data_IF_801064325386
#
_entry.id   IF_801064325386
#
_cell.length_a   1.000
_cell.length_b   1.000
_cell.length_c   1.000
_cell.angle_alpha   90.00
_cell.angle_beta   90.00
_cell.angle_gamma   90.00
#
_symmetry.space_group_name_H-M   'P 1'
#
loop_
_entity.id
_entity.type
_entity.pdbx_description
1 polymer ?
#
# COMPACT_ATOMS: atom_id res chain seq x y z
N UNK A 1 17.21 -7.14 -7.16
CA UNK A 1 18.10 -6.01 -7.67
C UNK A 1 19.03 -5.65 -6.21
N UNK A 2 18.26 -5.67 -4.93
CA UNK A 2 18.94 -5.71 -3.55
C UNK A 2 20.31 -7.07 -3.73
N UNK A 3 19.94 -8.59 -3.97
CA UNK A 3 20.89 -9.24 -3.93
C UNK A 3 22.17 -9.04 -4.89
N UNK A 4 21.60 -8.59 -6.11
CA UNK A 4 22.29 -8.29 -7.06
C UNK A 4 23.15 -7.43 -6.86
N UNK A 5 23.20 -6.13 -6.09
CA UNK A 5 24.07 -5.05 -5.65
C UNK A 5 24.88 -5.46 -4.58
N UNK A 6 24.07 -6.57 -3.66
CA UNK A 6 25.29 -7.26 -2.79
C UNK A 6 26.26 -8.36 -3.03
N UNK A 7 25.73 -8.69 -4.41
CA UNK A 7 26.96 -10.15 -5.10
C UNK A 7 26.32 -11.47 -4.88
N UNK A 8 25.11 -11.30 -4.08
CA UNK A 8 24.55 -12.75 -3.68
C UNK A 8 23.81 -13.41 -5.17
N UNK A 9 23.78 -12.52 -5.61
CA UNK A 9 23.12 -13.49 -7.25
C UNK A 9 24.41 -12.82 -8.54
N UNK A 10 24.05 -13.31 -9.25
CA UNK A 10 24.80 -13.12 -10.25
C UNK A 10 24.59 -11.35 -11.24
N UNK A 11 25.59 -10.86 -12.03
CA UNK A 11 24.79 -9.61 -12.12
C UNK A 11 24.09 -9.77 -13.69
N UNK A 12 22.96 -9.22 -14.20
CA UNK A 12 22.61 -9.16 -14.87
C UNK A 12 21.36 -9.76 -14.96
N UNK A 13 21.17 -10.52 -13.86
CA UNK A 13 19.73 -11.04 -13.74
C UNK A 13 18.46 -10.27 -13.51
N UNK A 14 18.45 -9.26 -12.99
CA UNK A 14 17.28 -8.23 -12.60
C UNK A 14 17.04 -7.89 -14.09
N UNK A 15 17.66 -7.53 -15.14
CA UNK A 15 17.44 -6.98 -16.45
C UNK A 15 17.33 -7.54 -17.25
N UNK A 16 17.76 -9.39 -16.97
CA UNK A 16 17.03 -10.23 -17.96
C UNK A 16 15.40 -10.98 -17.40
N UNK A 17 15.40 -10.98 -16.55
CA UNK A 17 14.25 -11.51 -16.11
C UNK A 17 13.26 -9.81 -16.16
N UNK A 18 13.67 -8.40 -15.68
CA UNK A 18 12.99 -7.76 -16.35
C UNK A 18 12.33 -7.48 -17.46
N UNK A 19 12.67 -8.19 -18.32
CA UNK A 19 12.68 -7.77 -20.01
C UNK A 19 11.91 -8.93 -20.46
N UNK A 20 11.36 -10.36 -19.70
CA UNK A 20 10.93 -11.44 -19.65
C UNK A 20 9.56 -11.78 -19.29
N UNK A 21 9.99 -11.39 -17.92
CA UNK A 21 8.73 -11.28 -17.24
C UNK A 21 6.93 -10.19 -17.45
N UNK A 22 6.12 -11.44 -17.82
CA UNK A 22 4.82 -11.13 -17.80
C UNK A 22 3.91 -11.72 -17.07
N UNK A 23 3.06 -10.67 -16.79
CA UNK A 23 1.96 -11.14 -15.55
C UNK A 23 1.03 -11.94 -16.52
N UNK A 24 0.21 -13.18 -15.94
CA UNK A 24 -1.20 -13.66 -16.88
C UNK A 24 -1.74 -14.27 -15.97
N UNK A 25 -2.66 -13.82 -15.57
CA UNK A 25 -3.60 -14.40 -14.39
C UNK A 25 -4.30 -15.43 -14.88
N UNK A 26 -4.59 -15.83 -16.38
CA UNK A 26 -4.61 -17.02 -16.71
C UNK A 26 -4.24 -18.06 -15.91
N UNK A 27 -2.85 -17.56 -16.18
CA UNK A 27 -1.65 -18.93 -16.02
C UNK A 27 -1.38 -19.05 -14.88
N UNK A 28 -1.75 -17.96 -13.70
CA UNK A 28 -1.32 -17.73 -12.98
C UNK A 28 -2.75 -18.97 -11.87
N UNK A 29 -3.55 -18.78 -12.53
CA UNK A 29 -4.94 -19.37 -11.89
C UNK A 29 -4.94 -20.67 -11.94
N UNK A 30 -4.41 -21.01 -13.70
CA UNK A 30 -4.79 -22.82 -14.01
C UNK A 30 -3.51 -23.45 -13.15
N UNK A 31 -2.32 -22.45 -12.68
CA UNK A 31 -1.27 -23.46 -12.11
C UNK A 31 -1.22 -23.45 -10.11
N UNK A 32 -2.16 -21.93 -9.74
CA UNK A 32 -2.77 -22.50 -8.56
C UNK A 32 -3.66 -23.71 -7.84
N UNK A 33 -4.72 -23.84 -9.03
CA UNK A 33 -5.63 -25.01 -9.16
C UNK A 33 -4.88 -26.15 -9.43
N UNK A 34 -3.63 -26.49 -9.44
CA UNK A 34 -2.67 -27.15 -9.24
C UNK A 34 -1.96 -27.94 -8.16
N UNK A 35 -0.85 -26.71 -7.82
CA UNK A 35 -0.35 -26.63 -6.64
C UNK A 35 -1.00 -25.85 -5.60
N UNK A 36 -2.10 -25.32 -5.00
CA UNK A 36 -2.84 -24.86 -4.64
C UNK A 36 -1.53 -23.55 -3.14
N UNK A 37 -1.50 -23.29 -4.12
CA UNK A 37 -0.33 -21.67 -3.59
C UNK A 37 -0.21 -20.64 -4.61
N UNK A 38 -0.85 -19.71 -4.10
CA UNK A 38 -1.03 -18.33 -4.69
C UNK A 38 0.67 -17.87 -5.23
N UNK A 39 1.58 -17.49 -4.20
CA UNK A 39 2.75 -17.11 -4.81
C UNK A 39 3.40 -18.42 -5.37
N UNK A 40 3.36 -19.31 -5.38
CA UNK A 40 4.16 -20.50 -5.99
C UNK A 40 3.51 -20.50 -7.58
N UNK A 41 2.34 -20.17 -7.54
CA UNK A 41 1.95 -19.96 -8.53
C UNK A 41 1.95 -18.93 -10.17
N UNK A 42 2.14 -17.60 -8.82
CA UNK A 42 2.93 -16.53 -9.74
C UNK A 42 4.04 -16.70 -10.07
N UNK A 43 5.29 -16.84 -9.09
CA UNK A 43 6.22 -17.01 -9.30
C UNK A 43 6.39 -18.30 -10.69
N UNK A 44 5.72 -19.67 -10.45
CA UNK A 44 6.20 -20.30 -11.90
C UNK A 44 5.03 -20.09 -13.00
N UNK A 45 4.60 -18.89 -13.03
CA UNK A 45 3.95 -18.29 -14.14
C UNK A 45 5.03 -17.83 -14.62
N UNK A 46 5.92 -17.02 -13.72
CA UNK A 46 6.68 -15.58 -14.38
C UNK A 46 8.09 -16.75 -14.94
N UNK A 47 8.23 -17.86 -13.92
CA UNK A 47 9.52 -18.72 -14.55
C UNK A 47 9.31 -19.45 -15.69
N UNK A 48 8.71 -19.59 -16.34
CA UNK A 48 8.23 -20.11 -17.54
C UNK A 48 8.61 -19.41 -18.84
N UNK A 49 8.44 -17.99 -18.44
CA UNK A 49 8.67 -17.05 -19.66
C UNK A 49 9.93 -16.04 -19.30
N UNK A 50 10.75 -16.19 -18.15
CA UNK A 50 12.04 -15.66 -17.99
C UNK A 50 13.03 -16.54 -18.08
N UNK A 51 13.13 -17.67 -17.77
CA UNK A 51 14.07 -18.97 -18.16
C UNK A 51 14.65 -19.22 -16.54
N UNK A 52 16.39 -19.65 -16.74
CA UNK A 52 17.15 -19.82 -15.29
C UNK A 52 17.26 -18.86 -14.40
N UNK A 53 17.36 -17.50 -15.06
CA UNK A 53 17.03 -16.06 -13.61
C UNK A 53 16.10 -16.29 -12.90
N UNK A 54 14.94 -16.79 -13.45
CA UNK A 54 14.09 -16.64 -12.06
C UNK A 54 13.82 -17.23 -10.82
N UNK A 55 15.27 -18.15 -11.01
CA UNK A 55 14.94 -19.04 -9.69
C UNK A 55 15.73 -17.83 -8.64
N UNK A 56 15.97 -16.94 -8.79
CA UNK A 56 16.40 -15.90 -8.00
C UNK A 56 15.44 -14.92 -7.21
N UNK A 57 14.40 -15.24 -7.60
CA UNK A 57 13.90 -14.20 -7.74
C UNK A 57 12.55 -14.17 -5.98
N UNK A 58 12.75 -15.46 -5.41
CA UNK A 58 12.17 -16.34 -4.21
C UNK A 58 13.29 -16.67 -3.14
N UNK A 59 14.45 -16.32 -3.52
CA UNK A 59 15.69 -16.61 -2.85
C UNK A 59 15.57 -16.33 -1.45
N UNK A 60 15.99 -17.11 -0.66
CA UNK A 60 15.78 -17.08 0.60
C UNK A 60 14.36 -15.74 1.43
N UNK A 61 13.46 -15.81 0.70
CA UNK A 61 12.54 -15.32 1.08
C UNK A 61 11.41 -16.26 1.25
N UNK A 62 10.26 -15.85 2.39
CA UNK A 62 8.72 -16.31 2.30
C UNK A 62 7.68 -15.81 1.99
N UNK A 63 7.02 -16.26 1.49
CA UNK A 63 5.19 -15.65 0.73
C UNK A 63 5.04 -14.50 1.47
N UNK A 64 5.03 -14.45 2.65
CA UNK A 64 4.25 -13.02 3.41
C UNK A 64 5.60 -12.10 3.17
N UNK A 65 7.10 -12.37 3.14
CA UNK A 65 7.79 -11.07 2.74
C UNK A 65 7.49 -10.20 1.41
N UNK A 66 6.86 -10.90 0.55
CA UNK A 66 6.19 -10.41 -0.69
C UNK A 66 5.10 -9.48 -0.82
N UNK A 67 4.33 -10.79 -0.10
CA UNK A 67 2.50 -10.17 0.39
C UNK A 67 2.36 -9.07 0.74
N UNK A 68 2.88 -9.39 2.20
CA UNK A 68 2.45 -8.45 2.84
C UNK A 68 3.50 -6.83 2.90
N UNK A 69 4.53 -6.68 2.53
CA UNK A 69 5.24 -5.73 1.91
C UNK A 69 4.51 -5.15 -0.01
N UNK A 70 4.12 -5.93 -0.66
CA UNK A 70 3.15 -5.51 -1.59
C UNK A 70 1.64 -4.93 -1.25
N UNK A 71 1.03 -5.33 -0.41
CA UNK A 71 -0.16 -5.21 0.38
C UNK A 71 0.10 -3.81 1.07
N UNK A 72 0.87 -3.62 1.91
CA UNK A 72 1.48 -2.09 2.50
C UNK A 72 1.75 -1.32 1.75
N UNK A 73 2.62 -1.56 0.49
CA UNK A 73 2.84 -0.57 -0.70
C UNK A 73 1.36 -0.07 -1.33
N UNK A 74 0.67 -1.26 -1.70
CA UNK A 74 -0.62 -1.06 -2.25
C UNK A 74 -1.44 0.24 -1.50
N UNK A 75 -1.74 -0.39 -0.32
CA UNK A 75 -2.78 0.51 1.01
C UNK A 75 -1.87 1.71 1.06
N UNK A 76 -0.67 2.08 0.70
CA UNK A 76 -0.30 3.54 1.08
C UNK A 76 -0.55 4.74 -0.02
N UNK A 77 -0.13 3.32 -1.43
CA UNK A 77 -0.52 4.03 -3.23
C UNK A 77 -2.29 4.63 -2.85
N UNK A 78 -3.45 3.52 -2.44
CA UNK A 78 -4.31 4.24 -2.37
C UNK A 78 -4.92 5.03 -1.46
N UNK A 79 -4.31 5.41 0.26
CA UNK A 79 -4.55 5.31 0.73
C UNK A 79 -3.87 7.43 0.10
N UNK A 80 -3.02 7.70 -0.51
CA UNK A 80 -2.38 8.81 -1.12
C UNK A 80 -3.53 9.55 -2.46
N UNK A 81 -4.19 8.17 -2.97
CA UNK A 81 -5.02 8.57 -4.04
C UNK A 81 -5.95 9.41 -2.45
N UNK A 82 -6.51 9.12 -1.95
CA UNK A 82 -7.77 9.24 -0.97
C UNK A 82 -7.44 10.34 -0.14
N UNK A 83 -6.22 10.68 0.28
CA UNK A 83 -6.17 11.72 0.99
C UNK A 83 -5.87 13.27 -0.46
N UNK A 84 -5.84 12.90 -1.65
CA UNK A 84 -5.77 14.31 -2.61
C UNK A 84 -7.39 14.39 -2.48
N UNK A 85 -8.34 13.41 -2.43
CA UNK A 85 -9.67 12.93 -2.79
C UNK A 85 -10.06 14.36 -1.15
N UNK A 86 -9.79 14.09 -0.08
CA UNK A 86 -10.12 14.86 1.19
C UNK A 86 -9.52 16.44 1.28
N UNK A 87 -8.56 16.86 0.39
CA UNK A 87 -7.94 17.94 0.33
C UNK A 87 -8.70 18.91 -0.65
N UNK A 88 -9.58 17.87 -2.07
CA UNK A 88 -10.41 18.49 -2.49
C UNK A 88 -11.28 18.89 -1.91
N UNK A 89 -12.31 18.04 -1.21
CA UNK A 89 -13.31 17.83 -0.16
C UNK A 89 -13.60 19.29 0.72
N UNK A 90 -12.19 19.28 1.43
CA UNK A 90 -12.00 19.83 2.53
C UNK A 90 -11.97 21.69 1.59
N UNK A 91 -11.49 21.50 0.55
CA UNK A 91 -11.36 23.15 -0.02
C UNK A 91 -12.66 23.72 -0.74
N UNK A 92 -13.47 22.66 -0.95
CA UNK A 92 -14.91 23.02 -1.68
C UNK A 92 -15.77 23.07 -0.25
N UNK A 93 -15.71 22.31 0.77
CA UNK A 93 -16.63 22.74 2.13
C UNK A 93 -16.30 24.01 2.07
N UNK A 94 -14.88 24.71 2.39
CA UNK A 94 -14.40 25.68 2.77
C UNK A 94 -14.56 26.78 2.10
N UNK A 95 -14.39 26.82 0.68
CA UNK A 95 -15.33 27.80 0.03
C UNK A 95 -17.19 28.48 -0.06
N UNK A 96 -17.51 26.60 -0.50
CA UNK A 96 -19.09 27.19 0.27
C UNK A 96 -19.26 27.49 1.29
N UNK A 97 -18.41 27.10 2.57
CA UNK A 97 -18.81 27.71 3.67
C UNK A 97 -18.60 29.64 4.18
N UNK A 98 -17.79 29.86 3.21
CA UNK A 98 -17.75 31.14 3.46
C UNK A 98 -18.94 32.15 2.43
N UNK A 99 -18.93 31.02 1.65
CA UNK A 99 -19.78 31.93 0.42
C UNK A 99 -21.08 31.99 1.11
N UNK A 100 -21.72 30.84 1.83
CA UNK A 100 -22.90 30.83 2.58
C UNK A 100 -22.82 31.08 3.68
N UNK A 101 -22.09 31.93 4.67
CA UNK A 101 -22.17 32.39 5.80
C UNK A 101 -22.98 33.15 6.37
N UNK A 102 -23.84 33.70 5.54
CA UNK A 102 -25.01 34.83 5.98
C UNK A 102 -26.48 34.16 5.15
N UNK A 103 -25.97 33.08 4.69
CA UNK A 103 -27.61 32.14 3.99
C UNK A 103 -28.22 31.63 5.03
N UNK A 104 -29.38 32.25 5.79
CA UNK A 104 -30.01 31.69 6.57
C UNK A 104 -31.22 30.58 6.44
N UNK A 105 -30.62 29.67 6.96
CA UNK A 105 -31.87 27.82 7.31
C UNK A 105 -31.67 27.28 8.71
N UNK A 106 -33.42 27.10 8.41
CA UNK A 106 -33.46 26.50 9.86
C UNK A 106 -32.82 25.17 10.50
N UNK A 107 -32.55 25.33 11.86
CA UNK A 107 -31.46 24.14 12.46
C UNK A 107 -32.87 23.67 12.77
N UNK A 108 -32.31 21.99 13.42
CA UNK A 108 -33.08 20.83 13.16
C UNK A 108 -32.80 20.11 14.29
N UNK A 109 -33.90 19.56 15.34
CA UNK A 109 -33.16 18.70 16.05
C UNK A 109 -34.44 18.09 16.66
N UNK A 110 -34.12 16.39 16.95
CA UNK A 110 -35.37 15.34 16.70
C UNK A 110 -36.02 15.06 15.71
N UNK A 111 -35.54 16.09 14.36
CA UNK A 111 -36.84 16.10 13.40
C UNK A 111 -37.71 17.04 13.24
N UNK A 112 -37.40 18.64 14.46
CA UNK A 112 -38.47 19.22 13.84
C UNK A 112 -37.73 20.62 13.98
N UNK A 113 -38.05 21.55 13.71
CA UNK A 113 -37.21 22.42 14.18
C UNK A 113 -37.21 23.39 15.33
N UNK A 114 -35.46 24.01 14.87
CA UNK A 114 -35.47 24.59 16.22
C UNK A 114 -34.88 26.16 15.83
N UNK A 115 -33.89 26.65 16.22
CA UNK A 115 -32.98 27.74 15.71
C UNK A 115 -32.52 28.03 14.53
N UNK A 116 -32.87 29.15 13.88
CA UNK A 116 -31.90 29.54 12.47
C UNK A 116 -30.75 29.38 12.88
N UNK A 117 -30.17 28.48 11.84
CA UNK A 117 -28.43 28.59 11.34
C UNK A 117 -27.91 29.56 10.26
N UNK A 118 -27.21 29.24 9.92
CA UNK A 118 -26.62 29.94 8.55
C UNK A 118 -26.17 28.48 7.73
N UNK A 119 -26.52 28.41 6.77
CA UNK A 119 -26.34 26.80 5.47
C UNK A 119 -24.48 27.08 5.67
N UNK A 120 -23.58 28.42 5.49
CA UNK A 120 -22.03 28.04 5.94
C UNK A 120 -21.59 27.50 7.55
N UNK A 121 -22.50 27.87 8.46
CA UNK A 121 -22.44 27.01 9.81
C UNK A 121 -22.27 25.23 9.66
N UNK A 122 -23.61 24.88 8.76
CA UNK A 122 -23.61 23.61 8.75
C UNK A 122 -22.53 23.11 7.84
N UNK A 123 -21.77 23.46 6.51
CA UNK A 123 -20.69 23.30 5.77
C UNK A 123 -19.65 23.28 6.44
N UNK A 124 -19.52 24.08 8.06
CA UNK A 124 -18.57 23.81 8.78
C UNK A 124 -18.01 22.63 9.59
N UNK A 125 -19.47 22.16 10.03
CA UNK A 125 -19.18 20.87 10.73
C UNK A 125 -18.71 19.44 9.91
N UNK A 126 -19.12 19.91 8.56
CA UNK A 126 -18.42 18.45 7.87
C UNK A 126 -17.19 18.59 7.46
N UNK A 127 -16.96 20.09 7.09
CA UNK A 127 -15.22 20.75 7.00
C UNK A 127 -14.71 20.29 8.19
N UNK A 128 -14.95 20.27 9.52
CA UNK A 128 -13.87 20.14 10.72
C UNK A 128 -14.10 18.28 10.94
N UNK A 129 -14.98 17.74 10.33
CA UNK A 129 -15.36 16.07 10.28
C UNK A 129 -14.07 15.91 9.47
N UNK A 130 -14.10 16.12 8.02
CA UNK A 130 -13.44 15.78 7.24
C UNK A 130 -11.74 15.93 7.49
N UNK A 131 -11.63 16.94 8.26
CA UNK A 131 -9.77 17.49 9.11
C UNK A 131 -9.86 16.73 9.54
N UNK A 132 -10.51 15.77 10.29
CA UNK A 132 -10.51 14.87 11.37
C UNK A 132 -10.30 13.58 10.98
N UNK A 133 -10.68 13.76 10.19
CA UNK A 133 -10.29 12.43 9.28
C UNK A 133 -8.68 12.22 8.03
N UNK A 134 -8.79 13.71 7.57
CA UNK A 134 -7.51 13.38 7.12
C UNK A 134 -6.46 13.01 7.94
N UNK A 135 -6.11 13.37 9.43
CA UNK A 135 -5.36 13.25 10.31
C UNK A 135 -5.09 12.29 10.72
N UNK A 136 -6.59 11.15 10.44
CA UNK A 136 -6.35 9.87 10.76
C UNK A 136 -5.91 9.02 9.82
N UNK A 137 -6.45 9.53 8.37
CA UNK A 137 -5.99 9.23 7.07
C UNK A 137 -4.41 8.90 6.72
N UNK A 138 -3.98 10.01 7.05
CA UNK A 138 -2.15 10.08 7.40
C UNK A 138 -1.67 10.04 8.52
N UNK A 139 -2.22 9.04 9.86
CA UNK A 139 -1.85 8.52 10.58
C UNK A 139 -1.61 7.06 9.75
N UNK A 140 -2.92 6.31 9.62
CA UNK A 140 -3.04 5.03 8.80
C UNK A 140 -1.64 4.88 7.68
N UNK A 141 -1.73 5.84 6.54
CA UNK A 141 -0.75 5.75 6.05
C UNK A 141 0.84 5.69 6.59
N UNK A 142 1.13 6.41 7.36
CA UNK A 142 2.17 6.28 7.83
C UNK A 142 2.69 5.04 8.53
N UNK A 143 1.68 4.42 9.60
CA UNK A 143 2.02 3.35 9.90
C UNK A 143 1.99 2.03 8.93
N UNK A 144 1.11 2.27 8.20
CA UNK A 144 1.19 0.68 7.22
C UNK A 144 2.32 1.09 5.97
N UNK A 145 3.29 1.74 5.99
CA UNK A 145 4.11 2.17 4.89
C UNK A 145 5.19 1.07 5.84
N UNK A 146 5.21 0.54 6.08
CA UNK A 146 5.88 -0.98 6.70
C UNK A 146 6.74 -1.74 5.58
N UNK A 147 8.00 -2.36 5.61
CA UNK A 147 8.65 -3.46 4.89
C UNK A 147 9.45 -4.39 5.52
N UNK A 148 8.24 -5.82 5.15
CA UNK A 148 9.23 -7.04 6.13
C UNK A 148 9.51 -8.05 5.11
N UNK A 149 11.05 -8.39 4.98
CA UNK A 149 11.66 -9.32 4.49
C UNK A 149 12.76 -9.66 5.11
N UNK A 150 12.11 -10.71 5.77
CA UNK A 150 13.12 -11.20 7.36
C UNK A 150 12.73 -12.55 7.28
N UNK A 151 12.19 -13.96 6.02
CA UNK A 151 11.80 -14.67 6.27
C UNK A 151 10.81 -15.22 6.92
N UNK A 152 10.54 -16.68 7.32
CA UNK A 152 9.45 -17.37 7.37
C UNK A 152 9.36 -16.80 8.67
N UNK A 153 10.21 -16.79 10.00
CA UNK A 153 10.15 -16.69 11.36
C UNK A 153 10.58 -15.34 11.98
N UNK A 154 11.17 -14.64 10.89
CA UNK A 154 11.78 -13.15 11.21
C UNK A 154 13.24 -13.10 11.32
N UNK A 155 13.61 -14.19 11.24
CA UNK A 155 15.24 -14.47 11.80
C UNK A 155 16.55 -14.00 10.59
N UNK A 156 16.17 -14.04 9.77
CA UNK A 156 16.74 -13.65 8.95
C UNK A 156 17.88 -14.82 8.25
N UNK A 157 17.48 -15.90 8.94
CA UNK A 157 18.28 -17.27 8.55
C UNK A 157 18.90 -17.60 6.95
N UNK A 158 17.93 -16.77 6.50
CA UNK A 158 18.13 -17.29 4.60
C UNK A 158 18.12 -16.16 3.78
N UNK A 159 18.17 -15.01 4.16
CA UNK A 159 18.09 -13.67 3.44
C UNK A 159 19.47 -12.57 4.30
N UNK A 160 19.68 -11.69 4.06
CA UNK A 160 20.93 -10.81 4.12
C UNK A 160 19.80 -9.55 4.56
N UNK A 161 19.73 -9.39 5.71
CA UNK A 161 18.97 -7.82 6.48
C UNK A 161 19.26 -6.76 5.51
N UNK A 162 20.48 -6.52 4.81
CA UNK A 162 20.46 -5.55 4.01
C UNK A 162 19.87 -5.39 2.71
N UNK A 163 19.03 -6.74 2.19
CA UNK A 163 18.34 -6.86 0.98
C UNK A 163 16.90 -5.60 1.73
N UNK A 164 16.46 -6.23 2.74
CA UNK A 164 14.91 -5.75 3.37
C UNK A 164 15.33 -4.10 3.68
N UNK A 165 16.50 -3.74 4.10
CA UNK A 165 16.69 -2.34 4.20
C UNK A 165 16.64 -1.62 2.31
N UNK A 166 17.72 -2.19 1.85
CA UNK A 166 17.44 -1.83 0.41
C UNK A 166 15.86 -1.46 -0.33
N UNK A 167 14.79 -2.23 -0.13
CA UNK A 167 13.72 -3.00 -0.62
C UNK A 167 12.82 -1.25 0.47
N UNK A 168 13.00 -1.62 1.08
CA UNK A 168 12.71 -0.32 1.99
C UNK A 168 12.72 1.02 1.75
N UNK A 169 13.81 1.12 1.25
CA UNK A 169 14.53 2.65 1.14
C UNK A 169 13.97 2.89 -0.80
N UNK A 170 14.01 1.82 -1.47
CA UNK A 170 13.82 1.90 -2.96
C UNK A 170 12.23 2.70 -3.02
N UNK A 171 10.94 1.73 -2.08
CA UNK A 171 9.69 1.68 -2.20
C UNK A 171 9.56 3.28 -0.97
N UNK A 172 10.21 3.29 -0.39
CA UNK A 172 10.36 4.98 0.44
C UNK A 172 8.95 4.01 1.47
N UNK A 173 9.61 2.99 2.32
CA UNK A 173 8.88 2.04 2.96
C UNK A 173 9.54 2.61 4.11
N UNK A 174 9.38 2.08 5.57
CA UNK A 174 9.92 1.93 7.09
C UNK A 174 10.08 0.08 6.97
N UNK A 175 11.29 0.04 7.19
CA UNK A 175 11.68 -1.47 7.78
C UNK A 175 10.91 -2.25 9.30
N UNK A 176 10.40 -2.79 9.11
CA UNK A 176 9.54 -3.29 10.35
C UNK A 176 10.40 -3.71 11.55
N UNK A 177 10.35 -2.89 12.57
CA UNK A 177 11.39 -3.85 13.68
C UNK A 177 11.09 -5.42 14.13
N UNK A 178 10.18 -5.78 14.20
CA UNK A 178 10.20 -7.31 13.82
C UNK A 178 8.51 -7.52 13.50
N UNK A 179 9.23 -8.59 12.56
CA UNK A 179 8.58 -9.34 12.00
C UNK A 179 8.45 -10.72 11.95
N UNK A 180 7.32 -11.62 11.92
CA UNK A 180 6.70 -13.03 11.81
C UNK A 180 5.60 -13.54 11.27
N UNK A 181 5.83 -14.81 10.87
CA UNK A 181 4.67 -14.89 10.13
C UNK A 181 3.83 -16.08 10.75
N UNK A 182 4.27 -16.20 12.18
CA UNK A 182 3.45 -16.43 13.44
C UNK A 182 3.11 -15.42 14.30
#
# INVERSE_FOLDING_TARGET
>A
EAMEKLKIIPRGVVKKVKSKAKIDVKRILQIENKVKHDVIAFLTSITEKSGKEARYLHKGMTSSDVLDTCFNLQLRQSGEILLKDINLVLSSLRTQAKKHKMTLCIGRSHGIHAEPITFGLKLLTFYQEFLRNKIRLETAIKEISTCAISGAVGTFANIDPRVESYVAKKLKLKVEPISTQI
#
